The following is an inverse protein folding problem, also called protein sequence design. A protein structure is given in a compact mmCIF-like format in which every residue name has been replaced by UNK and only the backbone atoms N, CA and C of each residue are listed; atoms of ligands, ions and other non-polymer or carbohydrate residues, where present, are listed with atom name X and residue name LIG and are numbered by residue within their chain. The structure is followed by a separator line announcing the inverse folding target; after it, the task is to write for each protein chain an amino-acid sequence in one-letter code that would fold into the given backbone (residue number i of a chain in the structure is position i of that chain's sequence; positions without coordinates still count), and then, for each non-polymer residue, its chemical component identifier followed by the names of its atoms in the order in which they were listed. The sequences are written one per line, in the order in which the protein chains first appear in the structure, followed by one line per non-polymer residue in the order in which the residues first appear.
data_IF_643831643163
#
_entry.id   IF_643831643163
#
_cell.length_a   1.000
_cell.length_b   1.000
_cell.length_c   1.000
_cell.angle_alpha   90.00
_cell.angle_beta   90.00
_cell.angle_gamma   90.00
#
_symmetry.space_group_name_H-M   'P 1'
#
loop_
_entity.id
_entity.type
_entity.pdbx_description
1 polymer ?
#
# COMPACT_ATOMS: atom_id res chain seq x y z
N UNK A 1 -42.93 4.35 3.14
CA UNK A 1 -42.69 5.70 2.63
C UNK A 1 -41.13 5.34 1.86
N UNK A 2 -41.18 5.46 0.44
CA UNK A 2 -39.90 5.28 -0.61
C UNK A 2 -38.91 6.09 0.34
N UNK A 3 -37.59 5.67 -0.07
CA UNK A 3 -36.37 5.98 0.24
C UNK A 3 -35.48 6.99 -0.88
N UNK A 4 -34.82 7.74 -0.62
CA UNK A 4 -34.67 8.68 -2.11
C UNK A 4 -33.54 7.32 -2.56
N UNK A 5 -32.66 6.63 -1.93
CA UNK A 5 -31.91 5.94 -2.80
C UNK A 5 -32.99 5.04 -3.65
N UNK A 6 -34.34 5.12 -3.44
CA UNK A 6 -34.56 3.88 -4.14
C UNK A 6 -35.50 4.61 -5.45
N UNK A 7 -35.25 6.02 -5.29
CA UNK A 7 -35.81 6.72 -6.53
C UNK A 7 -35.01 7.39 -7.41
N UNK A 8 -33.90 8.35 -6.77
CA UNK A 8 -32.52 8.49 -7.48
C UNK A 8 -31.39 8.80 -6.78
N UNK A 9 -30.19 8.08 -7.23
CA UNK A 9 -28.70 8.23 -6.59
C UNK A 9 -27.81 8.45 -7.68
N UNK A 10 -26.95 9.81 -7.20
CA UNK A 10 -26.23 9.82 -8.28
C UNK A 10 -24.71 8.98 -8.09
N UNK A 11 -25.14 7.62 -8.75
CA UNK A 11 -24.17 6.21 -9.06
C UNK A 11 -22.86 6.79 -9.62
N UNK A 12 -22.73 7.85 -10.49
CA UNK A 12 -21.69 7.73 -11.13
C UNK A 12 -20.60 9.29 -10.62
N UNK A 13 -20.88 9.95 -9.89
CA UNK A 13 -20.53 10.68 -9.39
C UNK A 13 -19.58 10.48 -7.91
N UNK A 14 -20.66 9.61 -7.51
CA UNK A 14 -20.52 8.75 -5.87
C UNK A 14 -19.10 7.35 -6.63
N UNK A 15 -18.97 7.32 -7.50
CA UNK A 15 -18.12 6.09 -8.26
C UNK A 15 -16.68 6.88 -8.57
N UNK A 16 -17.06 8.03 -9.55
CA UNK A 16 -15.72 9.12 -9.47
C UNK A 16 -14.97 9.18 -8.07
N UNK A 17 -15.40 9.51 -7.20
CA UNK A 17 -15.11 9.87 -5.81
C UNK A 17 -14.39 8.55 -4.96
N UNK A 18 -15.06 7.60 -5.32
CA UNK A 18 -15.07 6.48 -4.92
C UNK A 18 -13.74 5.77 -5.68
N UNK A 19 -12.92 5.77 -6.74
CA UNK A 19 -11.83 5.64 -7.37
C UNK A 19 -10.72 6.97 -6.83
N UNK A 20 -11.09 8.17 -7.00
CA UNK A 20 -10.41 9.10 -6.76
C UNK A 20 -9.60 8.70 -5.13
N UNK A 21 -10.81 8.18 -4.06
CA UNK A 21 -10.33 8.30 -2.72
C UNK A 21 -9.03 6.88 -2.80
N UNK A 22 -8.68 5.57 -3.41
CA UNK A 22 -8.02 4.64 -3.15
C UNK A 22 -6.42 4.96 -3.64
N UNK A 23 -6.22 6.60 -4.04
CA UNK A 23 -5.00 6.91 -4.14
C UNK A 23 -4.79 7.90 -2.73
N UNK A 24 -5.38 7.95 -1.95
CA UNK A 24 -5.08 8.91 -1.11
C UNK A 24 -4.30 8.08 0.24
N UNK A 25 -3.20 8.43 0.03
CA UNK A 25 -2.45 8.35 1.51
C UNK A 25 -2.57 8.52 2.74
N UNK A 26 -2.84 9.89 2.89
CA UNK A 26 -3.05 10.54 4.26
C UNK A 26 -4.63 10.59 4.96
N UNK A 27 -4.43 9.97 5.75
CA UNK A 27 -5.91 10.67 6.55
C UNK A 27 -7.04 9.19 6.03
N UNK A 28 -6.91 8.72 5.24
CA UNK A 28 -7.65 7.50 4.68
C UNK A 28 -7.63 6.42 6.09
N UNK A 29 -8.58 5.56 6.28
CA UNK A 29 -8.47 4.25 7.05
C UNK A 29 -7.77 3.14 6.69
N UNK A 30 -7.39 3.46 5.23
CA UNK A 30 -6.49 2.66 4.58
C UNK A 30 -4.67 2.26 5.37
N UNK A 31 -4.48 3.32 5.52
CA UNK A 31 -3.45 3.99 5.90
C UNK A 31 -3.04 3.88 7.27
N UNK A 32 -4.01 3.30 8.15
CA UNK A 32 -4.13 2.64 9.60
C UNK A 32 -4.31 1.43 9.38
N UNK A 33 -4.98 0.63 8.43
CA UNK A 33 -4.55 -1.13 8.43
C UNK A 33 -5.31 -1.56 7.16
N UNK A 34 -4.23 -2.32 6.35
CA UNK A 34 -4.70 -2.97 5.38
C UNK A 34 -6.16 -3.83 5.14
N UNK A 35 -7.42 -3.49 4.60
CA UNK A 35 -8.49 -4.82 4.27
C UNK A 35 -8.80 -5.15 3.13
N UNK A 36 -8.38 -6.14 2.44
CA UNK A 36 -8.56 -6.97 1.23
C UNK A 36 -9.70 -6.70 0.85
N UNK A 37 -11.11 -6.31 1.13
CA UNK A 37 -11.98 -6.23 0.58
C UNK A 37 -13.10 -4.60 1.04
N UNK A 38 -12.07 -3.43 1.56
CA UNK A 38 -12.15 -2.41 1.78
C UNK A 38 -13.68 -1.88 0.51
N UNK A 39 -15.22 -1.31 1.12
CA UNK A 39 -15.88 -0.60 0.65
C UNK A 39 -15.45 0.79 0.44
N UNK A 40 -15.56 1.25 -0.38
CA UNK A 40 -14.87 3.00 -0.66
C UNK A 40 -15.75 3.84 0.47
N UNK A 41 -15.03 4.93 1.29
CA UNK A 41 -16.26 5.59 1.94
C UNK A 41 -16.78 6.57 1.58
N UNK A 42 -16.60 7.10 0.35
CA UNK A 42 -17.69 8.14 -0.52
C UNK A 42 -18.90 7.03 -0.94
N UNK A 43 -18.84 5.75 -1.53
CA UNK A 43 -20.08 5.22 -1.87
C UNK A 43 -20.37 4.59 -0.35
N UNK A 44 -20.11 4.34 0.80
CA UNK A 44 -20.40 4.14 2.12
C UNK A 44 -21.74 5.16 2.67
N UNK A 45 -20.72 6.31 2.50
CA UNK A 45 -21.56 7.27 3.00
C UNK A 45 -22.25 8.06 2.31
N UNK A 46 -22.51 7.83 1.03
CA UNK A 46 -23.60 8.34 0.30
C UNK A 46 -24.61 7.68 0.44
N UNK A 47 -24.11 6.10 0.22
CA UNK A 47 -25.43 5.25 0.06
C UNK A 47 -26.12 5.33 1.75
N UNK A 48 -25.21 5.29 3.20
CA UNK A 48 -25.86 5.76 4.29
C UNK A 48 -26.72 6.67 4.53
N UNK A 49 -26.58 7.72 3.94
CA UNK A 49 -27.40 8.96 3.82
C UNK A 49 -28.68 8.97 3.11
N UNK A 50 -28.56 8.63 2.23
CA UNK A 50 -29.14 8.48 0.87
C UNK A 50 -30.50 7.38 1.59
N UNK A 51 -30.59 6.01 2.45
CA UNK A 51 -31.57 4.87 2.71
C UNK A 51 -31.76 5.94 3.86
N UNK A 52 -31.30 6.64 4.92
CA UNK A 52 -32.31 7.36 6.13
C UNK A 52 -32.97 8.31 5.71
N UNK A 53 -33.02 9.25 4.37
CA UNK A 53 -33.43 9.99 4.16
C UNK A 53 -34.72 9.47 3.01
N UNK A 54 -35.90 10.43 3.36
CA UNK A 54 -37.41 10.30 2.48
C UNK A 54 -36.93 11.10 0.88
N UNK A 55 -37.31 9.88 -0.07
CA UNK A 55 -37.70 10.60 -1.32
C UNK A 55 -38.71 11.89 -1.14
N UNK A 56 -38.75 13.03 -2.53
CA UNK A 56 -39.41 14.07 -2.40
C UNK A 56 -40.28 13.56 -3.42
N UNK A 57 -41.25 14.72 -3.20
CA UNK A 57 -42.64 15.19 -4.22
C UNK A 57 -42.42 15.63 -5.68
N UNK A 58 -41.53 16.37 -5.36
CA UNK A 58 -41.20 17.18 -6.55
C UNK A 58 -39.27 16.92 -7.10
N UNK A 59 -39.29 17.32 -8.29
CA UNK A 59 -37.99 17.23 -8.90
C UNK A 59 -36.88 17.64 -8.35
N UNK A 60 -37.27 19.34 -8.14
CA UNK A 60 -36.28 19.98 -7.96
C UNK A 60 -35.85 19.50 -6.73
N UNK A 61 -36.61 19.54 -5.70
CA UNK A 61 -36.22 18.82 -3.82
C UNK A 61 -35.92 17.99 -4.17
N UNK A 62 -35.50 16.55 -5.70
CA UNK A 62 -34.79 15.54 -5.95
C UNK A 62 -32.91 15.74 -6.26
N UNK A 63 -33.54 16.72 -7.11
CA UNK A 63 -31.81 17.49 -7.39
C UNK A 63 -31.10 18.22 -6.83
N UNK A 64 -31.79 18.75 -5.75
CA UNK A 64 -31.17 19.29 -4.74
C UNK A 64 -30.54 18.35 -3.91
N UNK A 65 -31.13 17.38 -2.87
CA UNK A 65 -30.58 16.41 -2.21
C UNK A 65 -29.99 14.82 -3.50
N UNK A 66 -30.46 15.32 -4.56
CA UNK A 66 -28.97 14.79 -5.48
C UNK A 66 -27.71 15.25 -5.31
N UNK A 67 -27.48 16.57 -5.52
CA UNK A 67 -26.32 17.31 -5.34
C UNK A 67 -25.50 17.81 -4.15
N UNK A 68 -26.13 17.36 -2.77
CA UNK A 68 -26.19 17.21 -1.58
C UNK A 68 -25.17 16.13 -1.26
N UNK A 69 -25.93 14.94 -2.12
CA UNK A 69 -25.05 13.42 -1.83
C UNK A 69 -24.08 13.78 -2.61
N UNK A 70 -23.93 14.07 -4.09
CA UNK A 70 -22.54 13.93 -4.38
C UNK A 70 -21.83 14.97 -3.89
N UNK A 71 -21.93 16.46 -3.19
CA UNK A 71 -21.27 16.89 -2.05
C UNK A 71 -20.29 15.71 -0.78
N UNK A 72 -21.34 15.40 -0.61
CA UNK A 72 -21.70 15.01 0.65
C UNK A 72 -20.36 13.52 0.60
N UNK A 73 -20.18 13.05 -0.80
CA UNK A 73 -19.77 12.00 -1.02
C UNK A 73 -17.81 12.14 -1.04
N UNK A 74 -17.83 13.47 -1.20
CA UNK A 74 -16.38 13.81 -1.65
C UNK A 74 -15.17 13.81 -0.14
N UNK A 75 -14.42 13.04 -0.24
CA UNK A 75 -13.30 13.27 0.76
C UNK A 75 -12.76 14.34 1.42
N UNK A 76 -12.67 15.10 0.89
CA UNK A 76 -12.51 16.26 1.48
C UNK A 76 -13.43 16.90 2.61
N UNK A 77 -14.92 16.78 1.96
CA UNK A 77 -15.44 16.89 2.98
C UNK A 77 -15.93 16.33 3.99
N UNK A 78 -15.34 14.75 4.52
CA UNK A 78 -15.52 13.82 5.05
C UNK A 78 -15.21 14.51 6.54
N UNK A 79 -14.34 15.44 6.88
CA UNK A 79 -13.94 15.82 7.95
C UNK A 79 -14.59 17.32 8.44
N UNK A 80 -15.49 17.64 7.37
CA UNK A 80 -15.68 19.44 7.08
C UNK A 80 -16.97 19.74 7.75
N UNK A 81 -17.24 20.07 9.10
CA UNK A 81 -18.12 20.32 9.87
C UNK A 81 -19.20 21.03 9.37
N UNK A 82 -19.60 21.42 8.53
CA UNK A 82 -20.45 22.21 7.54
C UNK A 82 -21.40 20.96 7.19
N UNK A 83 -20.93 19.76 6.21
CA UNK A 83 -21.61 19.21 5.55
C UNK A 83 -22.03 18.05 5.98
N UNK A 84 -21.23 17.79 7.19
CA UNK A 84 -21.57 16.52 8.18
C UNK A 84 -22.89 16.74 8.86
N UNK A 85 -22.71 17.77 9.97
CA UNK A 85 -23.90 18.70 10.83
C UNK A 85 -24.68 18.81 9.57
N UNK A 86 -25.26 19.44 8.51
CA UNK A 86 -26.16 19.37 7.70
C UNK A 86 -26.92 18.03 7.77
N UNK A 87 -26.04 17.05 7.17
CA UNK A 87 -26.63 15.64 7.43
C UNK A 87 -27.05 15.03 8.16
N UNK A 88 -26.33 15.15 10.00
CA UNK A 88 -26.25 14.60 11.10
C UNK A 88 -27.67 15.26 11.56
N UNK A 89 -27.94 16.69 11.09
CA UNK A 89 -29.34 17.46 11.21
C UNK A 89 -30.05 16.84 10.50
N UNK A 90 -30.25 16.65 9.23
CA UNK A 90 -31.63 15.87 8.81
C UNK A 90 -32.32 14.43 9.31
N UNK A 91 -31.06 13.94 9.26
CA UNK A 91 -31.43 12.79 10.07
C UNK A 91 -31.72 12.78 11.48
N UNK A 92 -31.88 13.54 12.08
CA UNK A 92 -32.15 13.55 13.68
C UNK A 92 -33.70 14.13 13.68
N UNK A 93 -33.86 15.43 12.70
CA UNK A 93 -35.04 15.98 12.77
C UNK A 93 -36.17 14.45 12.42
N UNK A 94 -35.75 13.93 11.28
CA UNK A 94 -36.47 12.58 10.66
C UNK A 94 -36.61 11.56 11.55
N UNK A 95 -35.91 11.21 12.39
CA UNK A 95 -36.17 10.23 13.07
C UNK A 95 -36.27 10.62 14.67
N UNK A 96 -36.01 12.23 15.52
CA UNK A 96 -36.06 12.55 16.99
C UNK A 96 -35.14 11.41 17.82
N UNK A 97 -34.34 11.23 17.14
CA UNK A 97 -33.11 10.09 17.96
C UNK A 97 -32.05 9.93 16.63
N UNK A 98 -30.84 9.49 17.20
CA UNK A 98 -30.03 8.51 16.36
C UNK A 98 -30.75 7.22 16.11
N UNK A 99 -30.74 7.12 14.51
CA UNK A 99 -31.03 5.37 14.16
C UNK A 99 -30.04 4.80 14.05
N UNK A 100 -30.67 3.26 14.49
CA UNK A 100 -29.71 2.25 14.82
C UNK A 100 -29.00 1.73 12.94
N UNK A 101 -27.63 1.20 12.58
CA UNK A 101 -27.28 0.53 11.86
C UNK A 101 -26.97 -0.85 12.18
N UNK A 102 -26.52 -1.82 12.03
CA UNK A 102 -26.36 -2.85 11.85
C UNK A 102 -25.80 -3.39 10.34
N UNK A 103 -24.32 -3.34 10.52
CA UNK A 103 -23.39 -4.19 9.64
C UNK A 103 -23.01 -5.40 9.72
N UNK A 104 -23.97 -6.47 9.25
CA UNK A 104 -24.15 -7.68 9.38
C UNK A 104 -22.20 -8.36 8.97
N UNK A 105 -21.33 -7.67 8.02
CA UNK A 105 -20.26 -8.10 7.26
C UNK A 105 -19.42 -6.72 7.27
N UNK A 106 -19.36 -6.49 8.38
CA UNK A 106 -18.65 -4.84 8.42
C UNK A 106 -17.13 -4.87 7.66
N UNK A 107 -16.38 -6.51 8.08
CA UNK A 107 -15.12 -5.65 7.68
C UNK A 107 -14.05 -5.55 8.13
N UNK A 108 -13.92 -4.04 7.36
CA UNK A 108 -12.22 -3.01 7.28
C UNK A 108 -13.32 -2.12 7.96
N UNK A 109 -15.08 -2.17 8.21
CA UNK A 109 -15.26 -0.78 8.66
C UNK A 109 -15.62 0.13 7.77
N UNK A 110 -15.65 0.25 6.80
CA UNK A 110 -16.53 1.39 6.56
C UNK A 110 -17.77 1.71 6.22
N UNK A 111 -18.78 1.07 6.21
CA UNK A 111 -20.06 1.29 6.43
C UNK A 111 -20.64 1.83 7.77
N UNK A 112 -20.08 1.16 9.17
CA UNK A 112 -20.11 1.70 10.22
C UNK A 112 -19.45 2.64 10.58
N UNK A 113 -18.12 3.27 10.19
CA UNK A 113 -17.60 4.44 10.32
C UNK A 113 -18.24 5.69 9.64
N UNK A 114 -18.97 5.36 8.59
CA UNK A 114 -19.39 6.56 7.78
C UNK A 114 -21.40 6.49 8.93
N UNK A 115 -21.46 5.93 8.86
CA UNK A 115 -23.29 5.81 9.99
C UNK A 115 -22.30 6.33 11.15
N UNK A 116 -21.56 6.21 11.71
CA UNK A 116 -21.43 6.86 12.91
C UNK A 116 -20.89 8.39 12.31
N UNK A 117 -19.98 8.59 11.28
CA UNK A 117 -20.26 9.71 11.03
C UNK A 117 -21.27 11.20 10.22
N UNK A 118 -22.47 10.18 10.04
CA UNK A 118 -23.92 10.50 10.45
C UNK A 118 -24.43 10.83 11.11
N UNK A 119 -24.01 10.56 12.17
CA UNK A 119 -25.02 10.47 13.91
C UNK A 119 -25.76 9.20 14.06
N UNK A 120 -25.14 8.26 13.18
CA UNK A 120 -26.17 6.48 13.67
C UNK A 120 -25.41 6.46 14.94
N UNK A 121 -26.63 5.15 15.35
CA UNK A 121 -25.94 4.22 16.06
C UNK A 121 -25.37 2.95 15.51
N UNK A 122 -24.08 3.01 14.96
CA UNK A 122 -24.05 1.87 14.89
C UNK A 122 -23.08 0.44 15.11
N UNK A 123 -23.95 -0.12 14.59
CA UNK A 123 -23.15 -1.96 15.21
C UNK A 123 -23.02 -2.67 14.38
N UNK A 124 -21.24 -3.15 14.34
CA UNK A 124 -20.85 -4.15 13.22
C UNK A 124 -20.53 -5.58 13.88
N UNK A 125 -20.68 -6.56 13.08
CA UNK A 125 -20.76 -7.81 13.41
C UNK A 125 -20.30 -8.54 12.47
N UNK A 126 -18.99 -9.33 12.92
CA UNK A 126 -17.62 -10.39 11.91
C UNK A 126 -16.91 -11.44 12.80
N UNK A 127 -16.88 -12.29 11.86
CA UNK A 127 -16.50 -13.70 12.51
C UNK A 127 -14.73 -13.27 13.05
N UNK A 128 -14.39 -12.98 11.44
CA UNK A 128 -13.21 -12.68 10.96
C UNK A 128 -12.62 -12.09 12.65
N UNK A 129 -10.99 -12.21 13.95
CA UNK A 129 -10.84 -11.78 14.73
C UNK A 129 -10.15 -10.69 14.14
N UNK A 130 -9.25 -10.90 13.26
CA UNK A 130 -8.43 -9.67 12.58
C UNK A 130 -9.44 -8.56 12.37
N UNK A 131 -10.25 -8.89 11.92
CA UNK A 131 -11.73 -8.02 11.37
C UNK A 131 -11.91 -6.98 13.04
N UNK A 132 -12.63 -7.97 13.42
CA UNK A 132 -13.23 -8.15 15.01
C UNK A 132 -12.15 -6.22 15.48
N UNK A 133 -10.38 -6.82 15.60
CA UNK A 133 -9.59 -6.00 16.28
C UNK A 133 -9.77 -4.64 15.09
N UNK A 134 -9.60 -4.54 13.47
CA UNK A 134 -10.29 -3.54 12.83
C UNK A 134 -10.96 -2.95 13.05
N UNK A 135 -12.57 -3.10 13.48
CA UNK A 135 -13.38 -2.48 14.19
C UNK A 135 -13.22 -2.03 15.50
N UNK A 136 -12.54 -2.14 16.56
CA UNK A 136 -12.30 -2.18 17.50
C UNK A 136 -11.57 -0.90 17.45
N UNK A 137 -10.14 -0.73 16.67
CA UNK A 137 -9.27 0.15 16.22
C UNK A 137 -10.09 1.51 14.91
N UNK A 138 -11.39 1.48 14.73
CA UNK A 138 -11.41 2.03 13.92
C UNK A 138 -12.85 3.03 14.10
N UNK A 139 -13.64 2.24 15.35
CA UNK A 139 -15.22 2.89 15.45
C UNK A 139 -15.06 2.84 17.14
N UNK A 140 -14.21 1.96 17.78
CA UNK A 140 -14.52 1.43 19.41
C UNK A 140 -13.34 2.81 20.44
N UNK A 141 -11.88 2.44 20.15
CA UNK A 141 -10.56 3.08 20.57
C UNK A 141 -10.64 4.61 20.55
N UNK A 142 -10.79 5.08 18.93
CA UNK A 142 -10.86 6.98 19.09
C UNK A 142 -11.54 7.35 19.48
N UNK A 143 -12.76 6.87 19.56
CA UNK A 143 -14.17 7.50 20.81
C UNK A 143 -13.95 6.94 22.06
N UNK A 144 -12.96 5.98 22.60
CA UNK A 144 -12.85 5.61 23.98
C UNK A 144 -11.97 6.50 24.60
N UNK A 145 -10.62 6.53 24.12
CA UNK A 145 -9.64 6.67 24.40
C UNK A 145 -9.08 8.03 24.09
N UNK A 146 -9.43 8.62 22.68
CA UNK A 146 -8.97 9.86 22.11
C UNK A 146 -7.79 10.18 22.07
N UNK A 147 -7.02 11.47 22.43
CA UNK A 147 -5.90 12.14 22.27
C UNK A 147 -4.79 10.85 22.77
N UNK A 148 -5.60 10.24 24.17
CA UNK A 148 -4.66 9.29 25.32
C UNK A 148 -4.24 8.48 24.15
N UNK A 149 -4.87 7.44 23.43
CA UNK A 149 -4.71 6.91 22.35
C UNK A 149 -3.52 7.08 20.97
N UNK A 150 -3.56 8.49 20.92
CA UNK A 150 -2.75 8.98 19.81
C UNK A 150 -1.02 9.24 20.67
N UNK A 151 -0.68 9.36 21.86
CA UNK A 151 0.41 9.41 23.15
C UNK A 151 0.68 7.83 22.71
N UNK A 152 -0.43 6.95 23.70
CA UNK A 152 -0.01 5.21 23.18
C UNK A 152 0.57 4.93 22.60
N UNK A 153 0.11 4.96 21.32
CA UNK A 153 0.52 4.16 19.66
C UNK A 153 2.01 5.04 19.44
N UNK A 154 2.24 6.41 19.99
CA UNK A 154 3.24 6.93 19.56
C UNK A 154 4.32 6.60 20.81
N UNK A 155 3.75 6.27 21.76
CA UNK A 155 4.98 5.58 22.85
C UNK A 155 5.59 4.24 22.62
N UNK A 156 4.21 3.55 22.10
CA UNK A 156 4.70 1.52 22.08
C UNK A 156 5.03 1.62 20.70
N UNK A 157 4.88 2.58 19.55
CA UNK A 157 5.41 2.67 18.41
C UNK A 157 7.21 3.06 18.02
N UNK A 158 7.69 4.01 19.53
CA UNK A 158 8.96 4.11 19.34
C UNK A 158 9.36 2.81 20.51
N UNK A 159 9.10 2.15 21.46
CA UNK A 159 9.42 1.27 21.78
C UNK A 159 9.96 0.48 20.92
N UNK A 160 8.74 0.24 20.45
CA UNK A 160 9.28 -1.29 19.24
C UNK A 160 10.58 -1.05 18.18
N UNK A 161 10.35 0.51 17.94
CA UNK A 161 11.22 1.08 16.76
C UNK A 161 12.71 0.97 18.07
N UNK A 162 13.02 1.32 18.52
CA UNK A 162 14.19 1.02 19.33
C UNK A 162 14.52 -0.32 19.94
N UNK A 163 13.58 -0.88 20.11
CA UNK A 163 14.18 -2.33 20.34
C UNK A 163 14.35 -3.33 19.18
N UNK A 164 13.33 -2.89 17.83
CA UNK A 164 13.81 -3.60 16.62
C UNK A 164 15.10 -3.17 15.75
N UNK A 165 15.92 -1.96 16.75
CA UNK A 165 17.41 -1.01 15.90
C UNK A 165 18.48 -1.72 17.08
N UNK A 166 17.99 -2.69 18.17
CA UNK A 166 18.63 -2.88 18.98
C UNK A 166 19.22 -4.28 18.79
N UNK A 167 18.20 -5.12 18.42
CA UNK A 167 18.26 -6.13 17.29
C UNK A 167 18.85 -7.02 16.36
N UNK A 168 18.25 -5.96 15.41
CA UNK A 168 18.56 -6.16 13.91
C UNK A 168 19.17 -4.92 13.24
N UNK A 169 19.85 -3.58 13.88
CA UNK A 169 19.96 -2.29 13.75
C UNK A 169 21.63 -2.92 13.12
N UNK A 170 22.21 -3.52 13.42
CA UNK A 170 23.38 -3.91 12.66
C UNK A 170 23.56 -4.13 11.41
N UNK A 171 22.60 -4.89 10.95
CA UNK A 171 21.82 -5.64 9.40
C UNK A 171 21.54 -4.09 8.66
N UNK A 172 21.52 -3.21 9.69
CA UNK A 172 21.17 -1.86 8.52
C UNK A 172 22.46 -0.69 8.61
N UNK A 173 23.61 -0.95 8.29
CA UNK A 173 24.77 0.24 8.80
C UNK A 173 23.71 1.29 7.75
N UNK A 174 24.10 2.66 8.58
CA UNK A 174 24.04 4.02 8.29
C UNK A 174 25.83 4.52 7.58
N UNK A 175 25.70 4.88 6.38
CA UNK A 175 26.84 5.42 5.56
C UNK A 175 26.89 7.12 5.80
N UNK A 176 28.06 7.44 6.18
CA UNK A 176 27.75 8.95 5.82
C UNK A 176 29.24 8.61 4.24
N UNK A 177 28.30 9.04 3.45
CA UNK A 177 29.03 9.75 2.24
C UNK A 177 29.41 11.07 2.42
N UNK A 178 30.73 11.20 2.33
CA UNK A 178 30.88 12.77 1.94
C UNK A 178 31.26 13.05 0.45
N UNK A 179 30.14 14.02 -0.03
CA UNK A 179 29.72 14.37 -1.45
C UNK A 179 31.07 14.63 -2.17
N UNK A 180 31.89 13.94 -2.83
CA UNK A 180 32.66 14.40 -3.93
C UNK A 180 32.30 13.05 -5.22
N UNK A 181 32.03 11.74 -4.60
CA UNK A 181 32.06 10.17 -5.52
C UNK A 181 30.26 10.74 -6.01
N UNK A 182 29.26 11.39 -6.04
CA UNK A 182 27.81 11.15 -6.32
C UNK A 182 27.29 12.46 -6.97
N UNK A 183 27.67 12.94 -8.24
CA UNK A 183 26.81 14.26 -8.75
C UNK A 183 25.06 13.76 -8.61
N UNK A 184 24.59 13.22 -7.30
CA UNK A 184 23.36 13.41 -7.09
C UNK A 184 22.76 14.22 -7.13
N UNK A 185 22.07 15.30 -8.25
CA UNK A 185 21.23 16.04 -8.38
C UNK A 185 21.43 17.48 -7.33
N UNK A 186 22.49 17.84 -7.90
CA UNK A 186 22.86 19.03 -6.95
C UNK A 186 22.84 19.69 -5.64
N UNK A 187 22.82 18.51 -4.86
CA UNK A 187 22.62 18.79 -3.48
C UNK A 187 24.07 18.02 -2.49
N UNK A 188 24.79 19.43 -2.65
CA UNK A 188 25.79 19.20 -1.29
C UNK A 188 24.97 18.81 0.31
N UNK A 189 24.56 17.84 0.55
CA UNK A 189 24.49 17.57 1.80
C UNK A 189 25.28 16.32 2.02
N UNK A 190 25.65 16.78 3.52
CA UNK A 190 26.05 15.32 4.47
C UNK A 190 24.98 14.71 4.68
N UNK A 191 24.34 13.72 3.60
CA UNK A 191 23.40 12.87 4.30
C UNK A 191 23.72 11.68 4.39
N UNK A 192 23.23 11.39 5.70
CA UNK A 192 23.26 9.56 6.30
C UNK A 192 22.09 8.70 5.47
N UNK A 193 22.90 7.99 4.68
CA UNK A 193 22.38 6.96 3.62
C UNK A 193 22.20 5.59 4.74
N UNK A 194 21.10 5.66 4.49
CA UNK A 194 20.28 4.05 5.87
C UNK A 194 19.81 3.19 4.47
N UNK A 195 20.64 1.94 4.62
CA UNK A 195 20.01 0.71 4.27
C UNK A 195 18.79 0.55 4.84
N UNK A 196 17.86 0.76 3.25
CA UNK A 196 16.94 0.30 3.47
C UNK A 196 16.27 -1.34 2.78
N UNK A 197 17.31 -1.97 2.48
CA UNK A 197 17.00 -3.42 2.20
C UNK A 197 18.06 -3.90 1.18
N UNK A 198 18.57 -4.77 0.91
CA UNK A 198 19.39 -5.87 0.26
C UNK A 198 18.97 -7.07 -0.61
N UNK A 199 19.55 -6.52 -2.22
CA UNK A 199 19.53 -7.54 -2.92
C UNK A 199 20.27 -8.72 -2.88
N UNK A 200 19.68 -9.71 -2.97
CA UNK A 200 20.04 -11.15 -2.54
C UNK A 200 19.73 -11.68 -3.89
N UNK A 201 20.29 -13.07 -4.22
CA UNK A 201 20.63 -13.52 -4.59
C UNK A 201 20.86 -15.54 -4.56
N UNK A 202 20.40 -16.52 -4.79
CA UNK A 202 20.85 -17.81 -4.68
C UNK A 202 21.96 -18.11 -5.50
N UNK A 203 22.75 -18.87 -5.22
CA UNK A 203 23.82 -19.11 -6.54
C UNK A 203 23.64 -20.61 -6.72
N UNK A 204 24.31 -21.03 -7.69
CA UNK A 204 24.49 -22.35 -8.01
C UNK A 204 25.89 -22.42 -8.57
N UNK A 205 26.27 -23.68 -8.64
CA UNK A 205 27.77 -23.81 -9.14
C UNK A 205 27.51 -24.37 -10.88
N UNK A 206 28.09 -23.66 -11.63
CA UNK A 206 28.32 -23.92 -12.49
C UNK A 206 28.89 -25.31 -12.83
N UNK A 207 27.54 -25.98 -13.75
CA UNK A 207 27.31 -27.38 -14.28
C UNK A 207 28.59 -28.02 -15.58
N UNK A 208 28.90 -26.97 -15.58
CA UNK A 208 30.54 -26.94 -16.82
C UNK A 208 31.64 -27.90 -15.56
N UNK A 209 32.06 -28.51 -15.63
CA UNK A 209 33.54 -29.11 -14.82
C UNK A 209 34.74 -28.08 -15.20
N UNK A 210 34.75 -27.66 -16.56
CA UNK A 210 35.92 -26.67 -16.13
C UNK A 210 35.55 -25.42 -16.04
N UNK A 211 34.43 -24.92 -15.65
CA UNK A 211 34.15 -23.55 -15.49
C UNK A 211 34.07 -23.25 -13.19
N UNK A 212 33.25 -24.16 -13.14
CA UNK A 212 32.72 -23.97 -12.06
C UNK A 212 32.21 -22.90 -10.65
N UNK A 213 32.14 -21.61 -11.86
CA UNK A 213 31.70 -20.36 -11.33
C UNK A 213 30.71 -20.53 -10.81
N UNK A 214 30.19 -19.99 -9.60
CA UNK A 214 29.06 -19.61 -8.49
C UNK A 214 27.93 -18.56 -9.73
N UNK A 215 26.97 -19.35 -9.90
CA UNK A 215 26.02 -18.46 -10.92
C UNK A 215 24.81 -17.70 -9.83
N UNK A 216 24.70 -16.43 -9.68
CA UNK A 216 23.71 -15.88 -8.87
C UNK A 216 22.60 -16.14 -9.60
N UNK A 217 21.73 -16.41 -9.12
CA UNK A 217 20.41 -16.55 -10.19
C UNK A 217 19.33 -15.51 -9.51
N UNK A 218 19.63 -14.31 -10.94
CA UNK A 218 19.05 -13.72 -10.77
C UNK A 218 17.67 -13.59 -12.47
N UNK A 219 16.26 -13.26 -12.04
CA UNK A 219 15.37 -12.95 -13.23
C UNK A 219 16.03 -11.88 -14.22
N UNK A 220 16.16 -10.85 -13.41
CA UNK A 220 16.72 -9.27 -14.42
C UNK A 220 17.44 -8.64 -13.55
N UNK A 221 17.99 -7.78 -14.20
CA UNK A 221 19.47 -7.15 -13.49
C UNK A 221 18.65 -5.79 -13.49
N UNK A 222 17.49 -5.01 -13.79
CA UNK A 222 16.91 -3.57 -13.48
C UNK A 222 16.83 -3.45 -11.84
N UNK A 223 17.96 -2.24 -11.57
CA UNK A 223 17.59 -1.57 -10.14
C UNK A 223 16.12 -0.89 -10.27
N UNK A 224 16.39 0.01 -11.67
CA UNK A 224 15.10 1.32 -11.26
C UNK A 224 15.11 1.02 -13.13
N UNK A 225 14.06 1.06 -13.31
CA UNK A 225 13.17 1.12 -14.59
C UNK A 225 11.85 2.16 -15.06
N UNK A 226 12.56 2.98 -14.89
CA UNK A 226 11.37 4.19 -14.73
C UNK A 226 11.72 5.14 -16.24
N UNK A 227 10.73 6.06 -16.63
CA UNK A 227 11.02 7.02 -17.66
C UNK A 227 12.22 8.09 -17.89
N UNK A 228 12.63 8.28 -16.11
CA UNK A 228 13.67 9.52 -15.69
C UNK A 228 14.60 9.18 -15.08
N UNK A 229 14.30 7.47 -14.98
CA UNK A 229 15.66 6.68 -13.97
C UNK A 229 16.21 5.31 -14.84
N UNK A 230 16.89 5.29 -15.09
CA UNK A 230 17.23 3.92 -15.52
C UNK A 230 19.03 3.46 -15.01
N UNK A 231 18.52 2.22 -13.88
CA UNK A 231 19.98 2.05 -13.17
C UNK A 231 19.84 0.21 -13.56
N UNK A 232 21.10 0.04 -13.58
CA UNK A 232 21.06 -1.65 -13.65
C UNK A 232 21.98 -2.09 -12.62
N UNK A 233 22.27 -3.32 -12.18
CA UNK A 233 23.30 -4.11 -12.30
C UNK A 233 24.06 -4.68 -13.41
N UNK A 234 25.11 -4.42 -12.92
CA UNK A 234 25.92 -5.48 -14.92
C UNK A 234 26.89 -6.48 -14.37
N UNK A 235 26.71 -7.78 -14.32
CA UNK A 235 27.53 -8.78 -13.97
C UNK A 235 28.88 -8.79 -14.75
N UNK A 236 29.71 -8.97 -13.97
CA UNK A 236 31.33 -9.40 -14.67
C UNK A 236 31.60 -10.40 -13.39
N UNK A 237 33.00 -11.04 -14.55
CA UNK A 237 33.31 -12.40 -14.14
C UNK A 237 35.02 -11.85 -13.33
N UNK A 238 35.04 -12.08 -12.24
CA UNK A 238 36.31 -12.40 -11.45
C UNK A 238 36.77 -13.67 -10.81
N UNK A 239 37.41 -14.46 -11.48
CA UNK A 239 38.03 -15.56 -11.26
C UNK A 239 36.70 -16.63 -11.09
N UNK A 240 36.36 -17.27 -10.54
CA UNK A 240 35.05 -18.11 -10.44
C UNK A 240 33.71 -17.74 -9.70
N UNK A 241 33.71 -16.25 -9.53
CA UNK A 241 32.50 -15.35 -8.83
C UNK A 241 32.21 -14.30 -9.68
N UNK A 242 31.08 -14.56 -9.85
CA UNK A 242 30.30 -13.44 -10.65
C UNK A 242 29.84 -12.08 -9.85
N UNK A 243 30.72 -11.40 -9.67
CA UNK A 243 30.47 -9.63 -9.39
C UNK A 243 29.74 -8.46 -9.74
N UNK A 244 28.83 -7.53 -9.35
CA UNK A 244 28.48 -6.26 -10.04
C UNK A 244 28.97 -4.98 -9.67
N UNK A 245 28.51 -4.05 -10.78
CA UNK A 245 28.88 -3.06 -11.25
C UNK A 245 27.30 -2.37 -11.30
N UNK A 246 27.39 -1.40 -10.89
CA UNK A 246 26.02 -0.19 -10.81
C UNK A 246 26.23 0.76 -12.28
N UNK A 247 25.59 0.53 -13.62
CA UNK A 247 25.86 1.03 -14.69
C UNK A 247 24.11 1.80 -15.45
N UNK A 248 24.11 2.91 -15.67
CA UNK A 248 23.14 3.92 -16.41
C UNK A 248 23.22 5.20 -15.75
N UNK A 249 21.72 5.82 -15.27
CA UNK A 249 22.09 6.89 -14.99
C UNK A 249 22.53 7.24 -13.57
N UNK A 250 23.87 8.61 -13.76
CA UNK A 250 24.03 8.65 -12.25
C UNK A 250 25.35 7.85 -11.85
N UNK A 251 25.73 6.77 -12.70
CA UNK A 251 26.54 6.02 -12.46
C UNK A 251 27.44 5.15 -14.57
N UNK A 252 28.44 4.19 -13.81
CA UNK A 252 28.72 4.48 -15.49
C UNK A 252 27.97 4.02 -16.33
N UNK A 253 28.33 4.26 -17.77
CA UNK A 253 27.46 3.68 -18.94
C UNK A 253 26.84 2.42 -19.02
N UNK A 254 26.03 2.29 -19.35
CA UNK A 254 25.33 1.01 -19.08
C UNK A 254 25.50 0.15 -20.68
N UNK A 255 26.72 -0.76 -20.67
CA UNK A 255 27.12 -1.39 -21.58
C UNK A 255 26.87 -1.73 -23.03
N UNK A 256 27.55 -1.30 -24.07
CA UNK A 256 26.18 -2.20 -25.59
C UNK A 256 26.00 -3.12 -25.24
N UNK A 257 25.06 -3.32 -26.40
CA UNK A 257 24.31 -5.01 -26.16
C UNK A 257 23.49 -5.42 -24.92
N UNK A 258 24.17 -5.00 -23.64
CA UNK A 258 23.58 -5.58 -22.57
C UNK A 258 21.99 -5.45 -22.51
N UNK A 259 21.09 -5.97 -22.41
CA UNK A 259 19.67 -6.25 -21.60
C UNK A 259 19.57 -6.73 -20.47
N UNK A 260 19.78 -5.60 -19.44
CA UNK A 260 19.57 -6.18 -18.31
C UNK A 260 17.99 -6.85 -17.91
N UNK A 261 17.03 -6.76 -19.07
CA UNK A 261 15.81 -7.85 -18.73
C UNK A 261 16.12 -9.57 -18.61
N UNK A 262 17.19 -9.38 -19.25
CA UNK A 262 17.78 -11.29 -19.49
C UNK A 262 18.56 -11.24 -18.20
N UNK A 263 18.06 -11.97 -16.93
CA UNK A 263 19.02 -12.65 -15.95
C UNK A 263 19.21 -13.44 -16.14
N UNK A 264 20.84 -14.25 -15.09
CA UNK A 264 20.99 -15.61 -15.63
C UNK A 264 19.93 -16.83 -15.27
N UNK A 265 18.72 -16.86 -14.89
CA UNK A 265 17.79 -17.76 -14.70
C UNK A 265 16.30 -17.44 -15.58
N UNK A 266 15.72 -17.85 -16.02
CA UNK A 266 14.32 -17.80 -16.73
C UNK A 266 13.79 -19.97 -16.39
N UNK A 267 12.91 -19.50 -15.80
CA UNK A 267 11.77 -20.96 -15.55
C UNK A 267 12.98 -21.69 -15.04
N UNK A 268 13.90 -21.98 -13.82
CA UNK A 268 14.52 -22.25 -13.45
C UNK A 268 15.73 -23.42 -14.49
N UNK A 269 15.33 -22.47 -15.40
CA UNK A 269 16.85 -22.47 -16.22
C UNK A 269 17.73 -21.71 -15.94
N UNK A 270 19.11 -22.10 -15.67
CA UNK A 270 20.12 -21.10 -15.37
C UNK A 270 21.20 -20.77 -16.74
N UNK A 271 21.83 -20.14 -16.79
CA UNK A 271 23.00 -20.04 -17.81
C UNK A 271 24.01 -19.32 -17.22
N UNK A 272 25.43 -19.64 -17.60
CA UNK A 272 26.61 -19.49 -16.91
C UNK A 272 27.39 -17.87 -17.49
N UNK A 273 26.97 -16.85 -16.61
CA UNK A 273 27.46 -15.62 -17.39
C UNK A 273 28.87 -15.56 -17.78
N UNK A 274 29.87 -16.55 -17.25
CA UNK A 274 31.56 -16.69 -17.49
C UNK A 274 32.09 -17.60 -18.47
N UNK A 275 30.84 -19.01 -18.89
CA UNK A 275 31.15 -19.99 -19.76
C UNK A 275 29.81 -20.00 -21.05
N UNK A 276 28.61 -19.27 -20.78
CA UNK A 276 27.65 -19.55 -21.60
C UNK A 276 26.78 -20.78 -21.31
N UNK A 277 27.41 -21.73 -20.56
CA UNK A 277 27.05 -23.05 -20.37
C UNK A 277 25.33 -22.90 -19.35
N UNK A 278 24.32 -23.79 -20.28
CA UNK A 278 22.84 -23.72 -19.84
C UNK A 278 22.37 -25.05 -18.70
N UNK A 279 22.57 -24.64 -18.01
CA UNK A 279 22.05 -25.92 -16.50
C UNK A 279 20.47 -25.94 -16.76
N UNK A 280 19.65 -27.25 -17.33
CA UNK A 280 18.30 -27.57 -17.13
C UNK A 280 17.74 -27.52 -16.05
N UNK A 281 16.31 -27.38 -15.86
CA UNK A 281 15.66 -26.74 -15.07
C UNK A 281 15.47 -28.30 -14.16
N UNK A 282 15.85 -29.58 -14.37
CA UNK A 282 15.59 -30.34 -13.61
C UNK A 282 16.83 -30.37 -12.46
N UNK A 283 18.08 -29.83 -13.21
CA UNK A 283 19.61 -30.09 -12.44
C UNK A 283 19.12 -29.02 -11.42
N UNK A 284 19.00 -27.99 -11.67
CA UNK A 284 18.81 -26.54 -10.82
C UNK A 284 17.57 -27.08 -9.48
N UNK A 285 16.96 -27.43 -10.02
CA UNK A 285 16.19 -27.94 -8.95
C UNK A 285 16.44 -28.88 -8.07
N UNK A 286 17.23 -29.91 -8.43
CA UNK A 286 18.15 -30.89 -7.35
C UNK A 286 18.98 -30.25 -7.27
N UNK A 287 19.89 -29.10 -7.22
CA UNK A 287 20.66 -28.68 -6.47
C UNK A 287 20.16 -27.73 -5.77
N UNK A 288 19.00 -27.20 -5.49
CA UNK A 288 18.02 -26.87 -4.40
C UNK A 288 18.00 -27.57 -3.21
N UNK A 289 17.05 -28.96 -3.68
CA UNK A 289 16.57 -29.82 -2.85
C UNK A 289 18.01 -30.82 -2.46
N UNK A 290 19.30 -30.62 -2.52
CA UNK A 290 20.30 -31.05 -2.00
C UNK A 290 21.06 -29.91 -1.24
N UNK A 291 20.00 -28.99 -1.12
CA UNK A 291 20.95 -27.53 -0.48
C UNK A 291 22.67 -26.99 -1.22
N UNK A 292 22.71 -27.47 -2.06
CA UNK A 292 23.68 -27.12 -2.83
C UNK A 292 23.66 -25.91 -3.54
N UNK A 293 22.62 -24.79 -3.11
CA UNK A 293 22.14 -23.63 -3.78
C UNK A 293 21.51 -22.96 -2.66
#
# INVERSE_FOLDING_TARGET
MKRFIEDIFPVKEVSEHSVREKNIRHGHISTLHIWWARRPLAASRATAYAVLIPSCSTDEEKEEKRKFIVELSKWENSLKSDVIEKARKDILNLYGRPPRILDCFAGGGSIPLEALRLGCEAHAVEYNPVAVLILKCTLEYPQKYGKRLVEDVSRWGNWVLERAKEEIGKFYPSEILETNDLELEGRKRKEELKTVGYIWARTIPCQNPACGAEIPLMRQFWLAKKEKKRVSLYPYVEGKEVKFKIVGDGYEEMPEGFDPSKGTVKGAIATCPACGFVSDASTVRRLFQQGKA
#
